data_IF_640359184795
#
_entry.id   IF_640359184795
#
_cell.length_a   1.000
_cell.length_b   1.000
_cell.length_c   1.000
_cell.angle_alpha   90.00
_cell.angle_beta   90.00
_cell.angle_gamma   90.00
#
_symmetry.space_group_name_H-M   'P 1'
#
loop_
_entity.id
_entity.type
_entity.pdbx_description
1 polymer ?
#
# COMPACT_ATOMS: atom_id res chain seq x y z
N UNK A 1 -55.91 -32.84 -24.37
CA UNK A 1 -54.99 -32.49 -25.08
C UNK A 1 -54.25 -31.21 -24.67
N UNK A 2 -55.59 -29.99 -24.90
CA UNK A 2 -55.33 -28.99 -24.19
C UNK A 2 -54.42 -28.60 -22.38
N UNK A 3 -54.44 -29.90 -22.09
CA UNK A 3 -54.26 -29.46 -20.40
C UNK A 3 -52.90 -30.37 -19.83
N UNK A 4 -52.47 -31.05 -20.66
CA UNK A 4 -51.05 -31.26 -20.98
C UNK A 4 -50.51 -30.91 -21.24
N UNK A 5 -50.37 -29.97 -22.27
CA UNK A 5 -49.72 -28.48 -22.91
C UNK A 5 -49.17 -27.64 -21.70
N UNK A 6 -50.20 -27.69 -21.15
CA UNK A 6 -50.15 -26.22 -20.03
C UNK A 6 -49.07 -26.60 -19.26
N UNK A 7 -49.52 -28.10 -18.59
CA UNK A 7 -48.89 -28.32 -17.24
C UNK A 7 -47.49 -28.33 -17.61
N UNK A 8 -47.02 -28.99 -19.13
CA UNK A 8 -45.51 -29.25 -19.55
C UNK A 8 -45.13 -27.98 -19.60
N UNK A 9 -45.93 -26.79 -20.17
CA UNK A 9 -45.31 -25.14 -20.28
C UNK A 9 -44.71 -24.71 -18.99
N UNK A 10 -45.91 -25.25 -18.20
CA UNK A 10 -45.74 -24.60 -16.11
C UNK A 10 -44.01 -25.31 -16.00
N UNK A 11 -44.55 -26.61 -15.98
CA UNK A 11 -42.74 -27.24 -15.40
C UNK A 11 -41.62 -26.98 -15.99
N UNK A 12 -41.64 -26.67 -17.40
CA UNK A 12 -40.39 -25.90 -18.24
C UNK A 12 -40.33 -24.48 -17.75
N UNK A 13 -41.27 -23.68 -17.49
CA UNK A 13 -40.88 -22.34 -17.03
C UNK A 13 -40.22 -22.56 -15.15
N UNK A 14 -41.05 -23.70 -14.80
CA UNK A 14 -40.53 -23.76 -13.08
C UNK A 14 -39.19 -24.31 -13.18
N UNK A 15 -38.64 -25.48 -14.17
CA UNK A 15 -37.43 -25.58 -13.92
C UNK A 15 -36.42 -24.71 -14.70
N UNK A 16 -36.69 -23.84 -15.48
CA UNK A 16 -36.15 -22.64 -15.93
C UNK A 16 -35.87 -21.75 -14.97
N UNK A 17 -36.97 -21.21 -13.91
CA UNK A 17 -36.58 -20.65 -12.85
C UNK A 17 -35.70 -20.92 -11.91
N UNK A 18 -36.01 -22.48 -12.03
CA UNK A 18 -35.06 -23.29 -10.91
C UNK A 18 -33.70 -23.17 -11.45
N UNK A 19 -33.30 -23.66 -12.25
CA UNK A 19 -32.16 -23.48 -12.92
C UNK A 19 -31.33 -21.97 -13.20
N UNK A 20 -32.25 -20.77 -13.18
CA UNK A 20 -31.70 -19.35 -13.01
C UNK A 20 -31.26 -18.89 -11.88
N UNK A 21 -32.01 -19.66 -10.53
CA UNK A 21 -32.09 -19.05 -9.59
C UNK A 21 -30.47 -19.93 -8.86
N UNK A 22 -30.01 -21.19 -9.49
CA UNK A 22 -29.10 -21.91 -9.21
C UNK A 22 -27.83 -21.06 -9.81
N UNK A 23 -27.83 -20.47 -11.01
CA UNK A 23 -26.81 -19.98 -11.82
C UNK A 23 -26.68 -19.03 -10.96
N UNK A 24 -27.76 -18.01 -10.34
CA UNK A 24 -27.34 -17.12 -9.86
C UNK A 24 -26.48 -16.91 -8.77
N UNK A 25 -27.22 -18.03 -7.75
CA UNK A 25 -26.76 -18.44 -6.41
C UNK A 25 -24.79 -18.84 -6.87
N UNK A 26 -24.43 -19.48 -7.75
CA UNK A 26 -23.53 -19.70 -7.97
C UNK A 26 -22.65 -18.90 -8.27
N UNK A 27 -22.94 -18.10 -9.28
CA UNK A 27 -22.46 -16.49 -9.53
C UNK A 27 -21.94 -15.70 -8.01
N UNK A 28 -22.98 -15.35 -7.25
CA UNK A 28 -22.60 -14.60 -5.92
C UNK A 28 -21.93 -15.59 -5.27
N UNK A 29 -21.70 -17.12 -4.81
CA UNK A 29 -20.60 -17.93 -4.54
C UNK A 29 -19.64 -17.39 -4.77
N UNK A 30 -19.35 -17.35 -6.04
CA UNK A 30 -18.10 -17.06 -6.86
C UNK A 30 -17.44 -15.85 -6.53
N UNK A 31 -18.12 -14.77 -6.89
CA UNK A 31 -18.23 -13.51 -6.33
C UNK A 31 -17.94 -13.45 -5.18
N UNK A 32 -18.27 -13.88 -4.25
CA UNK A 32 -18.22 -13.92 -2.75
C UNK A 32 -16.48 -14.20 -2.50
N UNK A 33 -16.33 -15.79 -2.87
CA UNK A 33 -15.19 -16.45 -3.16
C UNK A 33 -14.16 -15.28 -3.40
N UNK A 34 -13.81 -15.14 -4.89
CA UNK A 34 -12.95 -14.14 -5.39
C UNK A 34 -12.66 -12.94 -4.72
N UNK A 35 -13.62 -12.19 -3.80
CA UNK A 35 -13.22 -11.06 -2.85
C UNK A 35 -12.56 -11.66 -1.58
N UNK A 36 -12.75 -12.74 -0.77
CA UNK A 36 -12.39 -13.12 -0.22
C UNK A 36 -10.79 -13.41 -0.32
N UNK A 37 -10.66 -14.17 -1.41
CA UNK A 37 -9.14 -14.40 -1.98
C UNK A 37 -8.67 -13.22 -1.64
N UNK A 38 -8.86 -12.45 -2.59
CA UNK A 38 -8.50 -11.08 -3.11
C UNK A 38 -7.88 -10.10 -1.84
N UNK A 39 -9.00 -10.11 -0.91
CA UNK A 39 -8.53 -9.82 0.66
C UNK A 39 -7.78 -9.96 1.52
N UNK A 40 -7.99 -11.42 1.54
CA UNK A 40 -6.98 -12.10 1.71
C UNK A 40 -5.26 -12.05 1.33
N UNK A 41 -4.67 -12.00 0.70
CA UNK A 41 -4.22 -12.04 -0.39
C UNK A 41 -3.36 -10.57 -0.40
N UNK A 42 -4.05 -9.37 -0.92
CA UNK A 42 -3.42 -7.69 -0.26
C UNK A 42 -3.39 -7.74 1.00
N UNK A 43 -4.41 -7.99 2.44
CA UNK A 43 -3.73 -7.95 3.96
C UNK A 43 -2.53 -8.55 4.02
N UNK A 44 -2.16 -9.96 3.80
CA UNK A 44 -0.95 -10.42 3.75
C UNK A 44 -0.15 -10.08 3.42
N UNK A 45 0.14 -9.36 1.66
CA UNK A 45 1.14 -8.61 1.01
C UNK A 45 1.41 -7.28 1.33
N UNK A 46 0.24 -6.76 2.00
CA UNK A 46 0.45 -5.34 3.17
C UNK A 46 0.97 -5.68 4.33
N UNK A 47 0.92 -7.02 4.96
CA UNK A 47 1.25 -7.13 6.31
C UNK A 47 2.72 -7.53 6.46
N UNK A 48 3.10 -8.27 4.88
CA UNK A 48 4.49 -8.46 5.21
C UNK A 48 5.35 -6.92 4.45
N UNK A 49 4.99 -6.45 3.33
CA UNK A 49 5.27 -4.91 3.00
C UNK A 49 5.77 -4.08 4.00
N UNK A 50 4.90 -4.09 5.02
CA UNK A 50 4.64 -3.17 6.45
C UNK A 50 6.01 -3.84 7.15
N UNK A 51 5.79 -4.98 7.84
CA UNK A 51 7.02 -5.59 8.40
C UNK A 51 8.50 -4.99 7.65
N UNK A 52 8.48 -5.62 6.66
CA UNK A 52 9.62 -5.31 6.26
C UNK A 52 9.89 -4.29 6.30
N UNK A 53 9.23 -2.84 5.94
CA UNK A 53 9.81 -1.67 6.10
C UNK A 53 9.97 -1.26 7.41
N UNK A 54 9.61 -1.87 8.29
CA UNK A 54 9.41 -1.23 9.82
C UNK A 54 11.08 -2.27 10.00
N UNK A 55 11.84 -3.26 9.62
CA UNK A 55 12.99 -3.94 9.97
C UNK A 55 13.61 -3.02 9.42
N UNK A 56 13.35 -2.67 7.89
CA UNK A 56 14.83 -1.55 7.21
C UNK A 56 15.16 -0.15 8.29
N UNK A 57 13.49 0.31 8.62
CA UNK A 57 13.96 1.47 9.23
C UNK A 57 14.35 1.44 10.68
N UNK A 58 13.93 0.39 11.30
CA UNK A 58 14.52 -0.15 12.67
C UNK A 58 16.07 0.25 12.45
N UNK A 59 16.60 -0.56 11.25
CA UNK A 59 18.40 -1.22 11.28
C UNK A 59 18.82 0.62 10.35
N UNK A 60 17.76 1.28 9.82
CA UNK A 60 18.65 2.44 9.64
C UNK A 60 18.47 3.49 10.82
N UNK A 61 17.49 3.79 11.67
CA UNK A 61 17.45 4.29 12.87
C UNK A 61 19.12 3.87 14.27
N UNK A 62 19.30 2.81 14.07
CA UNK A 62 19.94 1.78 14.47
C UNK A 62 21.49 2.32 14.31
N UNK A 63 21.65 2.61 12.65
CA UNK A 63 22.68 3.05 12.02
C UNK A 63 22.90 4.05 12.57
N UNK A 64 22.08 5.27 12.15
CA UNK A 64 22.55 6.71 12.71
C UNK A 64 22.88 6.57 14.30
N UNK A 65 22.30 5.73 14.68
CA UNK A 65 22.66 5.79 16.27
C UNK A 65 24.20 5.71 16.99
N UNK A 66 24.53 4.39 15.72
CA UNK A 66 25.73 4.02 15.74
C UNK A 66 27.24 5.09 15.30
N UNK A 67 26.75 5.78 13.86
CA UNK A 67 27.53 7.45 13.48
C UNK A 67 27.50 8.27 14.30
N UNK A 68 26.42 8.32 15.42
CA UNK A 68 26.77 9.82 16.30
C UNK A 68 27.44 9.63 17.32
N UNK A 69 27.60 7.90 17.95
CA UNK A 69 28.77 7.34 18.72
C UNK A 69 29.95 7.46 18.04
N UNK A 70 30.53 7.39 16.73
CA UNK A 70 31.23 7.04 16.48
C UNK A 70 33.01 8.12 16.69
N UNK A 71 33.51 7.52 17.38
CA UNK A 71 34.78 8.28 17.81
C UNK A 71 36.07 8.03 17.01
N UNK A 72 36.00 6.99 16.50
CA UNK A 72 37.40 6.11 15.99
C UNK A 72 37.33 5.77 14.71
N UNK A 73 37.90 6.23 13.63
CA UNK A 73 37.84 5.59 12.25
C UNK A 73 37.89 4.27 11.76
N UNK A 74 38.62 3.34 12.53
CA UNK A 74 38.59 1.79 12.34
C UNK A 74 37.34 1.36 12.06
N UNK A 75 35.93 2.22 13.46
CA UNK A 75 34.59 1.53 12.78
C UNK A 75 33.50 1.78 11.88
N UNK A 76 34.33 2.79 10.82
CA UNK A 76 33.95 3.54 9.90
C UNK A 76 33.82 2.98 8.75
N UNK A 77 34.18 1.87 8.42
CA UNK A 77 34.35 1.20 7.48
C UNK A 77 33.70 0.32 7.53
N UNK A 78 33.43 -0.21 8.72
CA UNK A 78 31.97 -1.24 9.02
C UNK A 78 30.91 -0.64 8.82
N UNK A 79 30.73 0.76 9.45
CA UNK A 79 29.35 1.70 9.17
C UNK A 79 28.89 1.68 7.70
N UNK A 80 29.98 2.10 6.79
CA UNK A 80 30.05 2.23 5.30
C UNK A 80 29.11 0.90 5.27
N UNK A 81 29.90 -0.08 5.06
CA UNK A 81 29.55 -2.04 4.76
C UNK A 81 28.61 -2.15 5.43
N UNK A 82 27.86 -1.69 6.67
CA UNK A 82 26.45 -1.86 6.85
C UNK A 82 25.50 -1.24 6.20
N UNK A 83 26.14 -0.40 5.75
CA UNK A 83 24.97 1.00 5.11
C UNK A 83 24.94 0.58 3.72
N UNK A 84 25.63 0.13 2.92
CA UNK A 84 26.00 -0.56 1.91
C UNK A 84 24.44 -1.95 1.65
N UNK A 85 25.12 -2.88 2.57
CA UNK A 85 24.06 -3.68 2.86
C UNK A 85 22.57 -3.31 2.48
N UNK A 86 22.34 -2.53 3.47
CA UNK A 86 20.85 -2.07 4.18
C UNK A 86 20.49 -1.42 2.87
N UNK A 87 20.93 -0.51 1.66
CA UNK A 87 20.77 -0.32 0.87
C UNK A 87 20.60 -1.37 -0.50
N UNK A 88 21.49 -2.27 -0.19
CA UNK A 88 21.49 -3.66 -0.96
C UNK A 88 20.04 -4.20 -1.12
N UNK A 89 19.52 -4.38 0.35
CA UNK A 89 18.08 -4.98 0.63
C UNK A 89 17.40 -4.12 0.62
N UNK A 90 16.99 -2.92 0.92
CA UNK A 90 16.17 -1.83 0.29
C UNK A 90 15.87 -2.04 -1.38
N UNK A 91 16.89 -1.82 -1.96
CA UNK A 91 16.94 -1.99 -3.60
C UNK A 91 16.08 -3.39 -3.62
N UNK A 92 16.54 -4.49 -3.24
CA UNK A 92 15.83 -5.85 -3.49
C UNK A 92 14.38 -5.98 -3.38
N UNK A 93 14.28 -5.02 -1.72
CA UNK A 93 12.67 -5.22 -1.80
C UNK A 93 11.99 -4.29 -2.48
N UNK A 94 12.50 -3.47 -2.96
CA UNK A 94 12.21 -2.21 -4.33
C UNK A 94 11.43 -3.25 -5.49
N UNK A 95 12.40 -3.52 -6.05
CA UNK A 95 12.64 -4.10 -7.44
C UNK A 95 11.51 -5.77 -6.73
N UNK A 96 11.08 -6.04 -6.50
CA UNK A 96 10.31 -7.23 -5.73
C UNK A 96 9.15 -7.17 -5.51
N UNK A 97 8.82 -5.96 -4.57
CA UNK A 97 7.81 -5.39 -3.84
C UNK A 97 7.01 -3.94 -4.64
N UNK A 98 8.00 -3.67 -5.59
CA UNK A 98 7.16 -2.25 -5.77
C UNK A 98 6.00 -2.21 -6.49
N UNK A 99 6.10 -3.29 -7.30
CA UNK A 99 4.43 -3.32 -8.29
C UNK A 99 3.02 -3.80 -7.38
N UNK A 100 3.83 -5.16 -6.47
CA UNK A 100 2.74 -5.16 -5.14
C UNK A 100 1.86 -3.89 -4.37
N UNK A 101 3.10 -3.12 -3.91
CA UNK A 101 2.98 -2.19 -3.33
C UNK A 101 2.01 -1.02 -3.89
N UNK A 102 2.12 -0.92 -4.81
CA UNK A 102 0.92 0.02 -6.43
C UNK A 102 0.05 -0.27 -6.74
N UNK A 103 0.11 -1.97 -6.73
CA UNK A 103 -1.50 -2.21 -6.46
C UNK A 103 -2.33 -2.42 -5.17
N UNK A 104 -1.71 -2.46 -4.08
CA UNK A 104 -2.60 -2.32 -3.08
C UNK A 104 -2.41 -0.91 -2.87
N UNK A 105 -1.47 0.03 -3.12
CA UNK A 105 -1.98 1.76 -2.83
C UNK A 105 -3.15 1.69 -4.05
N UNK A 106 -3.13 1.20 -5.12
CA UNK A 106 -4.40 1.74 -5.94
C UNK A 106 -5.50 1.04 -5.15
N UNK A 107 -5.37 0.08 -4.75
CA UNK A 107 -6.76 -1.08 -4.43
C UNK A 107 -7.32 -0.71 -3.21
N UNK A 108 -6.58 0.20 -2.25
CA UNK A 108 -6.68 1.06 -1.20
C UNK A 108 -7.84 2.51 -1.32
N UNK A 109 -7.11 3.29 -2.69
CA UNK A 109 -7.57 3.99 -2.77
C UNK A 109 -9.27 3.89 -3.81
N UNK A 110 -9.08 3.11 -4.83
CA UNK A 110 -10.04 2.66 -5.19
C UNK A 110 -11.65 2.12 -4.47
N UNK A 111 -10.64 1.67 -4.06
CA UNK A 111 -11.89 1.06 -2.19
C UNK A 111 -12.79 2.18 -1.70
N UNK A 112 -12.06 3.52 -1.00
CA UNK A 112 -11.60 4.27 -0.36
C UNK A 112 -13.15 5.24 -0.95
N UNK A 113 -12.51 4.91 -2.26
CA UNK A 113 -13.90 5.99 -3.42
C UNK A 113 -14.71 5.43 -3.16
N UNK A 114 -14.74 3.84 -3.62
CA UNK A 114 -16.33 3.45 -3.42
C UNK A 114 -17.59 3.24 -2.64
N UNK A 115 -16.19 2.93 -1.27
CA UNK A 115 -17.00 2.75 -0.04
C UNK A 115 -17.81 4.00 0.27
N UNK A 116 -17.03 5.46 0.04
CA UNK A 116 -17.65 6.97 0.19
C UNK A 116 -18.39 7.14 -0.79
N UNK A 117 -18.42 6.76 -1.86
CA UNK A 117 -19.94 7.01 -2.76
C UNK A 117 -21.27 5.81 -2.11
N UNK A 118 -21.15 4.89 -1.93
CA UNK A 118 -21.69 3.94 -0.89
C UNK A 118 -22.21 4.83 -0.19
N UNK A 119 -21.65 5.00 1.07
CA UNK A 119 -21.98 5.96 2.40
C UNK A 119 -23.14 7.18 1.62
N UNK A 120 -23.14 7.64 0.30
CA UNK A 120 -23.71 8.73 0.26
C UNK A 120 -24.82 8.29 -0.86
N UNK A 121 -24.63 7.57 -1.44
CA UNK A 121 -25.76 6.58 -2.39
C UNK A 121 -26.90 5.81 -2.14
N UNK A 122 -26.38 4.72 -1.12
CA UNK A 122 -27.04 3.67 -0.75
C UNK A 122 -28.23 4.04 0.45
N UNK A 123 -29.42 3.95 0.37
CA UNK A 123 -29.99 4.65 1.02
C UNK A 123 -30.09 3.68 2.41
N UNK A 124 -30.30 3.90 3.72
CA UNK A 124 -29.50 3.64 4.49
C UNK A 124 -30.57 2.89 5.71
N UNK A 125 -31.42 1.83 5.18
CA UNK A 125 -32.32 0.92 5.10
C UNK A 125 -31.96 -0.31 6.73
N UNK A 126 -31.05 -0.29 6.50
CA UNK A 126 -30.87 -1.77 7.63
C UNK A 126 -29.02 -1.29 8.18
N UNK A 127 -29.07 -1.36 9.62
CA UNK A 127 -28.08 -0.90 10.38
C UNK A 127 -26.96 -2.10 9.51
N UNK A 128 -27.12 -3.16 9.30
CA UNK A 128 -26.08 -4.31 9.02
C UNK A 128 -25.41 -3.54 7.83
N UNK A 129 -25.96 -2.91 6.71
CA UNK A 129 -25.73 -2.58 5.61
C UNK A 129 -24.45 -1.33 6.15
N UNK A 130 -24.63 -0.57 6.44
CA UNK A 130 -23.95 0.36 7.25
C UNK A 130 -22.47 0.39 7.76
N UNK A 131 -22.39 -0.81 8.99
CA UNK A 131 -21.58 -1.46 9.16
C UNK A 131 -20.56 -2.11 8.42
N UNK A 132 -21.22 -2.97 7.52
CA UNK A 132 -20.11 -3.43 5.93
C UNK A 132 -19.57 -2.08 5.90
N UNK A 133 -19.91 -1.32 5.05
CA UNK A 133 -19.59 -0.54 4.61
C UNK A 133 -18.52 0.65 5.64
N UNK A 134 -19.21 0.85 6.53
CA UNK A 134 -17.85 1.76 7.71
C UNK A 134 -16.96 0.56 7.80
N UNK A 135 -16.62 -1.01 8.02
CA UNK A 135 -15.82 -1.73 7.98
C UNK A 135 -14.69 -1.90 6.95
N UNK A 136 -15.49 -1.79 5.30
CA UNK A 136 -14.50 -1.82 4.53
C UNK A 136 -13.95 -0.53 4.12
N UNK A 137 -14.41 0.71 4.67
CA UNK A 137 -13.58 2.24 5.02
C UNK A 137 -12.40 1.95 5.58
N UNK A 138 -12.56 1.30 6.85
CA UNK A 138 -11.61 1.75 7.92
C UNK A 138 -10.73 0.53 7.44
N UNK A 139 -11.06 -0.76 6.56
CA UNK A 139 -10.24 -1.64 5.98
C UNK A 139 -9.25 -1.37 4.96
N UNK A 140 -9.95 -0.41 4.10
CA UNK A 140 -9.14 0.73 2.48
C UNK A 140 -8.46 1.43 3.10
N UNK A 141 -8.80 2.40 4.27
CA UNK A 141 -7.97 3.39 4.45
C UNK A 141 -6.59 2.39 5.51
N UNK A 142 -6.86 1.23 6.09
CA UNK A 142 -5.16 0.66 7.02
C UNK A 142 -4.46 0.51 6.39
N UNK A 143 -5.10 -0.50 4.82
CA UNK A 143 -3.64 -1.12 3.75
C UNK A 143 -3.25 0.24 3.22
N UNK A 144 -4.13 1.48 2.88
CA UNK A 144 -3.59 2.68 2.39
C UNK A 144 -2.77 2.65 3.37
N UNK A 145 -2.54 3.49 4.23
CA UNK A 145 -1.88 3.87 5.49
C UNK A 145 -0.77 3.51 5.55
N UNK A 146 -0.89 2.02 5.81
CA UNK A 146 -0.05 0.83 6.11
C UNK A 146 1.47 0.78 5.19
N UNK A 147 1.04 0.84 3.87
CA UNK A 147 1.95 1.05 3.08
C UNK A 147 2.76 2.15 2.80
N UNK A 148 1.99 3.54 2.70
CA UNK A 148 2.24 4.82 2.64
C UNK A 148 3.19 5.20 3.83
N UNK A 149 2.74 4.86 4.27
CA UNK A 149 3.36 5.59 6.02
C UNK A 149 4.71 4.58 6.24
N UNK A 150 4.81 2.93 6.11
CA UNK A 150 6.05 2.39 6.43
C UNK A 150 7.30 2.73 5.22
N UNK A 151 6.79 2.53 4.22
CA UNK A 151 7.86 2.65 2.80
C UNK A 151 8.65 4.53 3.15
N UNK A 152 7.39 5.41 3.51
CA UNK A 152 7.53 6.63 3.46
C UNK A 152 8.99 7.25 4.96
N UNK A 153 8.52 6.27 5.82
CA UNK A 153 9.31 5.96 6.92
C UNK A 153 10.95 5.50 6.67
N UNK A 154 11.05 4.36 5.78
CA UNK A 154 12.13 3.76 5.68
C UNK A 154 12.93 5.12 4.59
N UNK A 155 11.97 5.57 3.97
CA UNK A 155 13.13 6.63 2.81
C UNK A 155 13.41 7.69 3.53
N UNK A 156 12.41 8.51 4.42
CA UNK A 156 13.25 9.16 5.24
C UNK A 156 14.45 8.92 6.09
N UNK A 157 14.55 7.98 6.65
CA UNK A 157 15.28 7.02 7.49
C UNK A 157 16.63 6.85 7.17
N UNK A 158 16.49 6.98 5.72
CA UNK A 158 17.31 6.11 4.62
C UNK A 158 18.28 7.35 4.09
N UNK A 159 17.43 8.53 3.83
CA UNK A 159 17.85 9.56 3.48
C UNK A 159 18.89 10.05 4.87
N UNK A 160 18.27 10.84 6.01
CA UNK A 160 18.89 11.26 6.82
C UNK A 160 20.24 10.29 7.34
N UNK A 161 20.23 9.34 7.49
CA UNK A 161 21.09 8.33 7.22
C UNK A 161 22.68 8.38 6.10
N UNK A 162 21.89 8.42 5.08
CA UNK A 162 22.98 8.93 3.99
C UNK A 162 23.28 10.60 4.35
N UNK A 163 22.60 11.45 4.82
CA UNK A 163 23.57 12.68 5.38
C UNK A 163 24.76 12.29 6.44
N UNK A 164 23.82 11.91 7.32
CA UNK A 164 25.13 11.67 8.84
C UNK A 164 26.10 10.82 8.36
N UNK A 165 26.31 10.07 7.21
CA UNK A 165 27.38 9.38 6.48
C UNK A 165 28.07 10.37 5.24
N UNK A 166 27.76 10.78 5.05
CA UNK A 166 28.58 12.24 3.78
C UNK A 166 28.98 13.37 5.14
N UNK A 167 28.64 13.46 6.41
CA UNK A 167 28.95 14.27 7.12
C UNK A 167 30.14 13.52 7.98
N UNK A 168 30.55 12.15 7.80
CA UNK A 168 31.58 11.79 8.39
C UNK A 168 32.65 12.28 8.08
N UNK A 169 33.45 12.61 6.90
CA UNK A 169 34.75 12.93 6.90
C UNK A 169 34.76 14.73 7.34
N UNK A 170 33.84 15.36 7.99
CA UNK A 170 33.92 16.63 8.30
C UNK A 170 34.21 16.13 10.12
N UNK A 171 33.53 14.84 10.28
CA UNK A 171 33.69 14.57 12.19
C UNK A 171 35.34 13.86 12.42
N UNK A 172 35.95 13.53 11.38
CA UNK A 172 37.24 13.06 11.70
C UNK A 172 37.87 13.60 10.84
N UNK A 173 38.70 14.98 10.89
CA UNK A 173 39.56 15.71 10.53
C UNK A 173 40.84 14.85 9.99
N UNK A 174 41.51 13.67 10.66
CA UNK A 174 42.51 13.17 10.74
C UNK A 174 42.68 12.65 9.47
N UNK A 175 41.59 11.91 8.88
CA UNK A 175 41.67 10.87 7.45
C UNK A 175 41.05 11.53 6.71
N UNK A 176 40.22 12.79 6.25
CA UNK A 176 39.07 13.39 5.70
C UNK A 176 39.11 13.16 4.11
N UNK A 177 40.09 13.05 3.63
CA UNK A 177 40.80 12.62 1.91
C UNK A 177 40.27 11.40 1.61
N UNK A 178 40.52 10.06 2.87
CA UNK A 178 40.31 9.04 2.30
C UNK A 178 39.20 8.45 2.93
N UNK A 179 38.47 9.08 4.02
CA UNK A 179 36.91 8.92 4.33
C UNK A 179 36.32 9.60 2.76
N UNK A 180 36.63 10.74 2.76
CA UNK A 180 35.92 11.58 1.09
C UNK A 180 35.66 10.78 0.25
N UNK A 181 36.76 10.19 -0.02
CA UNK A 181 36.48 9.21 -1.34
C UNK A 181 35.62 7.82 -1.28
N UNK A 182 36.15 7.46 -0.07
CA UNK A 182 35.09 6.17 0.18
C UNK A 182 33.87 6.57 0.04
N UNK A 183 33.56 7.44 0.79
CA UNK A 183 32.04 7.92 0.71
C UNK A 183 31.36 8.21 0.05
N UNK A 184 32.18 8.89 -1.03
CA UNK A 184 31.61 9.69 -2.29
C UNK A 184 31.45 8.59 -3.20
N UNK A 185 32.78 7.37 -3.37
CA UNK A 185 32.11 6.39 -4.42
C UNK A 185 30.63 5.38 -3.84
N UNK A 186 30.92 5.02 -2.60
CA UNK A 186 30.09 4.17 -2.31
C UNK A 186 28.41 4.62 -1.50
N UNK A 187 28.75 6.21 -1.12
CA UNK A 187 27.14 6.55 -0.70
C UNK A 187 26.74 7.14 -1.82
N UNK A 188 27.31 7.84 -2.83
CA UNK A 188 26.61 8.54 -3.27
C UNK A 188 24.87 7.70 -4.13
N UNK A 189 24.90 6.86 -4.30
CA UNK A 189 23.52 6.08 -4.91
C UNK A 189 22.60 6.58 -4.28
N UNK A 190 21.78 7.38 -4.62
CA UNK A 190 19.57 7.16 -4.67
C UNK A 190 19.31 6.21 -4.77
N UNK A 191 18.92 5.34 -3.67
CA UNK A 191 18.04 4.39 -3.51
C UNK A 191 16.60 4.53 -2.77
N UNK A 192 15.98 4.34 -2.87
CA UNK A 192 14.45 4.63 -2.40
C UNK A 192 13.51 3.95 -2.67
N UNK A 193 12.33 3.67 -2.05
CA UNK A 193 10.92 2.69 -2.05
C UNK A 193 10.18 3.38 -3.05
N UNK A 194 9.31 2.95 -3.66
CA UNK A 194 8.64 3.52 -4.81
C UNK A 194 7.65 2.50 -5.34
N UNK A 195 6.80 3.38 -5.70
CA UNK A 195 5.45 2.35 -6.36
C UNK A 195 5.76 2.51 -7.73
N UNK A 196 5.90 1.31 -7.71
CA UNK A 196 6.21 0.93 -9.33
C UNK A 196 7.04 1.23 -10.29
N UNK A 197 8.15 1.87 -9.42
CA UNK A 197 9.65 3.04 -10.09
C UNK A 197 9.08 4.15 -10.94
N UNK A 198 7.73 4.24 -10.51
CA UNK A 198 6.56 5.67 -11.02
C UNK A 198 7.04 6.93 -10.27
N UNK A 199 6.92 6.56 -8.56
CA UNK A 199 6.62 7.28 -8.04
C UNK A 199 7.70 7.35 -6.45
N UNK A 200 8.46 8.29 -6.23
CA UNK A 200 8.74 7.48 -4.49
C UNK A 200 8.04 7.97 -3.56
N UNK A 201 8.26 6.83 -2.83
CA UNK A 201 7.04 7.47 -1.69
C UNK A 201 7.20 8.11 -0.69
N UNK A 202 6.37 8.87 -0.04
CA UNK A 202 6.83 10.13 0.56
C UNK A 202 5.63 10.53 1.01
N UNK A 203 5.59 11.64 2.43
CA UNK A 203 4.24 11.99 2.99
C UNK A 203 3.38 12.58 2.14
N UNK A 204 3.64 13.37 0.83
CA UNK A 204 3.22 14.02 -0.30
C UNK A 204 1.78 13.61 -0.49
N UNK A 205 2.55 12.20 -1.15
CA UNK A 205 1.52 11.31 -1.81
C UNK A 205 0.16 10.79 -0.68
N UNK A 206 0.36 10.76 0.66
CA UNK A 206 -1.12 10.72 1.26
C UNK A 206 -1.66 11.69 1.18
N UNK A 207 -1.15 13.01 1.32
CA UNK A 207 -1.58 14.40 1.07
C UNK A 207 -2.58 14.52 -0.07
N UNK A 208 -1.59 14.27 -1.11
CA UNK A 208 -2.11 13.98 -2.31
C UNK A 208 -3.42 13.12 -2.94
N UNK A 209 -3.38 12.35 -2.26
CA UNK A 209 -4.45 11.23 -2.36
C UNK A 209 -5.81 11.81 -1.68
N UNK A 210 -5.66 12.12 -0.56
CA UNK A 210 -6.55 12.13 -0.03
C UNK A 210 -7.43 13.90 -0.12
N UNK A 211 -6.50 14.38 -0.69
CA UNK A 211 -7.22 15.66 -1.83
C UNK A 211 -7.42 15.37 -3.04
N UNK A 212 -7.13 14.17 -3.62
CA UNK A 212 -8.15 14.01 -4.68
C UNK A 212 -9.60 13.30 -4.56
N UNK A 213 -9.25 12.50 -2.98
CA UNK A 213 -10.75 11.88 -3.12
C UNK A 213 -11.74 12.78 -2.62
N UNK A 214 -11.39 13.70 -1.44
CA UNK A 214 -11.90 14.90 -1.40
C UNK A 214 -12.63 15.92 -2.61
N UNK A 215 -11.78 15.88 -3.66
CA UNK A 215 -12.22 16.68 -4.61
C UNK A 215 -13.05 15.93 -5.47
N UNK A 216 -12.84 14.66 -5.90
CA UNK A 216 -13.81 13.76 -6.50
C UNK A 216 -14.69 13.58 -5.56
N UNK A 217 -14.77 13.34 -4.47
CA UNK A 217 -16.28 13.44 -3.34
C UNK A 217 -16.98 14.34 -3.53
N UNK A 218 -16.67 15.84 -3.69
CA UNK A 218 -17.36 16.72 -3.95
C UNK A 218 -18.06 16.80 -4.87
N UNK A 219 -17.31 16.86 -6.24
CA UNK A 219 -17.69 16.31 -7.77
C UNK A 219 -19.13 15.44 -7.73
N UNK A 220 -18.48 14.37 -7.45
CA UNK A 220 -19.67 13.28 -6.99
C UNK A 220 -20.97 13.66 -6.65
N UNK A 221 -20.98 14.11 -5.07
CA UNK A 221 -21.95 14.85 -4.82
C UNK A 221 -22.54 16.12 -4.99
N UNK A 222 -22.06 16.77 -5.92
CA UNK A 222 -22.80 18.03 -6.82
C UNK A 222 -23.29 17.79 -8.09
N UNK A 223 -22.81 16.55 -8.72
CA UNK A 223 -23.78 15.98 -9.90
C UNK A 223 -24.46 15.21 -9.26
N UNK A 224 -24.29 14.46 -8.32
CA UNK A 224 -26.05 13.43 -7.90
C UNK A 224 -26.73 14.86 -7.37
N UNK A 225 -26.97 15.65 -6.38
CA UNK A 225 -27.59 17.08 -5.95
C UNK A 225 -28.13 17.55 -7.32
N UNK A 226 -27.88 17.46 -8.84
CA UNK A 226 -28.72 18.15 -9.94
C UNK A 226 -29.74 16.99 -10.62
N UNK A 227 -29.53 15.67 -10.44
CA UNK A 227 -30.30 14.76 -10.52
C UNK A 227 -31.83 14.41 -9.96
N UNK A 228 -31.94 15.04 -8.81
CA UNK A 228 -33.15 15.57 -7.82
C UNK A 228 -33.47 16.60 -8.15
#
# INVERSE_FOLDING_TARGET
MRVTFQYEIKNLHYSFSETDYYLMLIVDIDVIAVLMTSSLVLTSLSGYYGFACVQIQYLFNKLETRIENLKNIHNCGQVIYIYQELIRIMKSLDESLSYPAFVIVLSGLLGLFYTNCDLLFVPKEGYLVYICITLGEIYFSVLFVMVILSASAVNNSSATTKERILSLPGKIPRHYNELKMVVRSECMRDVSLTLWKIYKIDRSLLISAMGSLLTYGILVATLGAIKD
#
